data_IF_954392101628
#
_entry.id   IF_954392101628
#
_cell.length_a   1.000
_cell.length_b   1.000
_cell.length_c   1.000
_cell.angle_alpha   90.00
_cell.angle_beta   90.00
_cell.angle_gamma   90.00
#
_symmetry.space_group_name_H-M   'P 1'
#
loop_
_entity.id
_entity.type
_entity.pdbx_description
1 polymer ?
#
# COMPACT_ATOMS: atom_id res chain seq x y z
N UNK A 1 8.46 14.86 -10.00
CA UNK A 1 9.14 16.22 -9.66
C UNK A 1 11.17 15.88 -8.59
N UNK A 2 11.49 17.40 -8.99
CA UNK A 2 12.72 17.16 -8.68
C UNK A 2 13.25 17.03 -6.96
N UNK A 3 14.01 17.09 -6.41
CA UNK A 3 14.02 17.05 -5.10
C UNK A 3 14.13 18.66 -4.70
N UNK A 4 15.38 19.35 -5.23
CA UNK A 4 14.62 20.23 -4.63
C UNK A 4 13.40 21.09 -4.41
N UNK A 5 12.42 20.87 -5.16
CA UNK A 5 10.99 21.06 -5.06
C UNK A 5 10.23 20.20 -3.88
N UNK A 6 10.47 19.67 -3.99
CA UNK A 6 9.93 18.26 -3.07
C UNK A 6 10.19 18.92 -1.60
N UNK A 7 12.10 19.40 -1.10
CA UNK A 7 12.06 19.80 -0.26
C UNK A 7 11.65 20.83 0.44
N UNK A 8 10.88 22.04 -0.88
CA UNK A 8 10.45 23.06 -0.55
C UNK A 8 9.12 22.74 0.25
N UNK A 9 8.25 21.51 -0.60
CA UNK A 9 7.17 21.36 -0.05
C UNK A 9 7.00 20.44 1.50
N UNK A 10 7.96 19.90 1.10
CA UNK A 10 8.59 19.00 3.08
C UNK A 10 8.96 19.84 4.12
N UNK A 11 9.40 21.45 3.92
CA UNK A 11 9.85 21.69 4.93
C UNK A 11 8.38 21.52 6.21
N UNK A 12 9.00 22.46 7.59
CA UNK A 12 8.61 21.61 8.87
C UNK A 12 7.44 20.57 9.08
N UNK A 13 7.89 19.73 7.68
CA UNK A 13 6.51 18.52 7.80
C UNK A 13 7.20 16.99 8.29
N UNK A 14 7.22 16.60 9.46
CA UNK A 14 7.45 15.36 10.52
C UNK A 14 7.11 14.34 9.18
N UNK A 15 6.19 13.59 8.46
CA UNK A 15 5.42 11.96 7.91
C UNK A 15 5.29 12.75 6.79
N UNK A 16 5.52 11.74 5.84
CA UNK A 16 5.21 11.57 4.60
C UNK A 16 4.11 10.37 4.13
N UNK A 17 3.34 11.07 3.26
CA UNK A 17 2.43 9.43 2.92
C UNK A 17 2.33 9.55 1.43
N UNK A 18 3.72 8.43 0.97
CA UNK A 18 3.98 8.83 -0.32
C UNK A 18 2.64 7.89 -1.50
N UNK A 19 1.93 8.44 -1.84
CA UNK A 19 0.93 7.76 -2.43
C UNK A 19 1.10 8.07 -4.46
N UNK A 20 2.40 8.86 -4.88
CA UNK A 20 2.26 9.01 -6.04
C UNK A 20 2.86 7.95 -6.57
N UNK A 21 2.31 7.61 -7.92
CA UNK A 21 2.94 6.34 -8.92
C UNK A 21 1.92 6.37 -9.83
N UNK A 22 2.58 6.11 -11.12
CA UNK A 22 1.59 5.48 -12.63
C UNK A 22 1.22 4.28 -11.91
N UNK A 23 0.23 3.64 -11.65
CA UNK A 23 -0.86 2.72 -10.70
C UNK A 23 -1.37 1.66 -11.68
N UNK A 24 -1.57 1.48 -13.30
CA UNK A 24 -2.13 0.82 -14.44
C UNK A 24 -0.91 -0.73 -14.15
N UNK A 25 -1.79 -1.74 -13.59
CA UNK A 25 -0.41 -2.84 -13.98
C UNK A 25 -0.26 -3.17 -15.47
N UNK A 26 -0.64 -2.75 -16.24
CA UNK A 26 -0.30 -3.07 -17.73
C UNK A 26 0.67 -1.69 -18.33
N UNK A 27 1.12 -1.18 -17.76
CA UNK A 27 2.10 0.14 -18.02
C UNK A 27 3.44 -0.37 -18.24
N UNK A 28 3.33 0.02 -19.61
CA UNK A 28 5.13 0.04 -20.18
C UNK A 28 5.91 0.28 -19.33
N UNK A 29 7.16 -0.26 -19.51
CA UNK A 29 8.33 0.22 -18.28
C UNK A 29 8.82 1.61 -18.47
N UNK A 30 8.47 2.32 -20.05
CA UNK A 30 8.91 3.58 -19.76
C UNK A 30 7.67 4.51 -19.29
N UNK A 31 6.95 4.26 -19.33
CA UNK A 31 5.59 4.79 -18.25
C UNK A 31 5.61 4.88 -16.69
N UNK A 32 6.53 3.85 -16.22
CA UNK A 32 6.75 3.52 -14.85
C UNK A 32 8.31 4.25 -14.67
N UNK A 33 8.96 4.54 -15.05
CA UNK A 33 10.65 4.67 -14.74
C UNK A 33 10.54 6.01 -13.97
N UNK A 34 9.98 6.87 -14.53
CA UNK A 34 9.86 8.71 -14.17
C UNK A 34 9.29 8.64 -13.27
N UNK A 35 8.06 7.96 -12.96
CA UNK A 35 7.16 8.18 -11.49
C UNK A 35 7.37 7.09 -10.54
N UNK A 36 7.87 6.06 -10.58
CA UNK A 36 7.57 4.70 -10.03
C UNK A 36 8.94 4.82 -9.22
N UNK A 37 9.82 4.80 -10.04
CA UNK A 37 11.84 4.41 -9.64
C UNK A 37 12.66 5.71 -9.60
N UNK A 38 12.46 6.80 -10.59
CA UNK A 38 13.02 8.41 -10.48
C UNK A 38 12.22 9.31 -9.46
N UNK A 39 10.95 9.43 -9.33
CA UNK A 39 9.76 9.45 -8.53
C UNK A 39 10.10 9.37 -6.98
N UNK A 40 9.80 8.17 -6.73
CA UNK A 40 10.08 7.72 -5.42
C UNK A 40 11.26 7.37 -5.35
N UNK A 41 12.68 7.92 -5.52
CA UNK A 41 13.79 8.01 -5.03
C UNK A 41 14.18 9.10 -4.57
N UNK A 42 13.02 10.06 -5.41
CA UNK A 42 13.92 11.47 -5.03
C UNK A 42 12.51 12.09 -4.24
N UNK A 43 11.59 11.41 -3.43
CA UNK A 43 10.59 11.13 -2.22
C UNK A 43 11.04 11.09 -1.16
N UNK A 44 12.58 10.21 -1.36
CA UNK A 44 13.03 9.40 0.07
C UNK A 44 14.37 10.36 0.14
N UNK A 45 14.48 10.74 -0.79
CA UNK A 45 15.81 11.40 -0.93
C UNK A 45 15.64 13.04 0.24
N UNK A 46 14.26 13.50 -0.87
CA UNK A 46 13.95 14.80 -0.24
C UNK A 46 13.42 14.76 1.02
N UNK A 47 12.76 13.59 1.32
CA UNK A 47 12.29 13.79 2.89
C UNK A 47 13.72 13.51 4.08
N UNK A 48 14.66 12.73 3.95
CA UNK A 48 16.36 12.65 4.32
C UNK A 48 16.50 13.97 4.61
N UNK A 49 16.95 14.57 3.29
CA UNK A 49 17.59 16.32 3.24
C UNK A 49 16.78 17.15 4.03
N UNK A 50 15.25 17.15 4.26
CA UNK A 50 14.49 18.12 4.87
C UNK A 50 14.20 17.82 6.41
N UNK A 51 14.41 16.57 6.79
CA UNK A 51 14.60 16.07 8.01
C UNK A 51 13.32 15.36 8.77
N UNK A 52 12.68 15.28 7.72
CA UNK A 52 11.60 14.61 8.14
C UNK A 52 11.57 12.84 8.98
N UNK A 53 10.86 12.51 9.64
CA UNK A 53 11.03 11.39 10.74
C UNK A 53 10.52 10.03 10.18
N UNK A 54 9.18 10.51 9.41
CA UNK A 54 8.61 8.70 8.82
C UNK A 54 8.67 9.08 7.27
N UNK A 55 8.45 7.58 6.66
CA UNK A 55 7.99 7.97 5.06
C UNK A 55 7.04 6.63 5.11
N UNK A 56 5.93 7.04 4.59
CA UNK A 56 4.86 5.62 4.62
C UNK A 56 4.96 5.82 2.83
N UNK A 57 4.98 4.33 2.83
CA UNK A 57 5.17 4.26 0.87
C UNK A 57 3.75 3.59 0.95
N UNK A 58 3.44 3.97 -0.56
CA UNK A 58 1.86 3.10 -0.96
C UNK A 58 3.60 1.76 -1.96
N UNK A 59 3.16 0.66 -1.42
CA UNK A 59 3.16 -0.41 -2.21
C UNK A 59 2.24 -0.63 -2.77
N UNK A 60 2.05 -2.29 -3.20
CA UNK A 60 0.74 -2.71 -4.51
C UNK A 60 0.53 -4.53 -3.61
N UNK A 61 -0.21 -4.90 -3.68
CA UNK A 61 -0.47 -6.21 -3.50
C UNK A 61 0.01 -7.04 -5.23
N UNK A 62 0.30 -5.96 -6.05
CA UNK A 62 1.03 -6.37 -7.60
C UNK A 62 2.87 -6.85 -6.73
N UNK A 63 3.18 -6.43 -5.98
CA UNK A 63 4.41 -6.69 -5.35
C UNK A 63 4.97 -8.57 -5.37
N UNK A 64 3.09 -9.33 -5.05
CA UNK A 64 3.32 -10.22 -4.39
C UNK A 64 2.15 -11.56 -5.49
N UNK A 65 1.40 -10.82 -6.68
CA UNK A 65 0.41 -11.35 -7.24
C UNK A 65 0.79 -12.71 -7.99
N UNK A 66 2.60 -12.94 -8.13
CA UNK A 66 2.97 -14.59 -8.44
C UNK A 66 2.67 -15.77 -7.78
N UNK A 67 1.84 -15.61 -6.29
CA UNK A 67 2.02 -16.37 -5.64
C UNK A 67 0.35 -17.38 -6.18
N UNK A 68 0.07 -18.70 -5.97
CA UNK A 68 -1.25 -19.27 -6.62
C UNK A 68 -2.10 -18.58 -6.02
N UNK A 69 -3.47 -18.77 -6.47
CA UNK A 69 -4.86 -18.66 -5.95
C UNK A 69 -4.93 -19.16 -4.66
N UNK A 70 -5.27 -18.74 -3.83
CA UNK A 70 -5.79 -19.40 -2.61
C UNK A 70 -4.58 -19.59 -1.11
N UNK A 71 -3.12 -18.82 -1.79
CA UNK A 71 -1.96 -18.64 -0.96
C UNK A 71 -2.68 -17.80 0.39
N UNK A 72 -1.59 -17.48 1.26
CA UNK A 72 -1.95 -16.64 1.91
C UNK A 72 -0.51 -16.30 1.91
N UNK A 73 -0.03 -14.44 1.43
CA UNK A 73 1.21 -14.59 1.36
C UNK A 73 1.43 -13.53 2.69
N UNK A 74 2.58 -14.09 3.23
CA UNK A 74 3.39 -13.49 4.72
C UNK A 74 3.63 -11.80 4.42
N UNK A 75 4.35 -11.01 5.25
CA UNK A 75 5.05 -10.15 4.93
C UNK A 75 6.04 -10.77 4.72
N UNK A 76 7.38 -11.86 5.13
CA UNK A 76 8.12 -12.26 4.97
C UNK A 76 8.70 -12.75 3.74
N UNK A 77 7.49 -13.46 3.15
CA UNK A 77 7.38 -14.19 1.78
C UNK A 77 7.85 -13.47 0.57
N UNK A 78 8.89 -14.18 0.10
CA UNK A 78 10.03 -13.30 -0.77
C UNK A 78 8.39 -12.59 -2.29
N UNK A 79 8.97 -11.58 -2.44
CA UNK A 79 8.22 -10.55 -3.37
C UNK A 79 8.41 -11.29 -5.10
N UNK A 80 7.07 -11.64 -5.80
CA UNK A 80 6.84 -12.28 -7.12
C UNK A 80 6.03 -11.33 -7.41
N UNK A 81 6.43 -10.21 -8.31
CA UNK A 81 6.07 -9.77 -9.02
C UNK A 81 5.52 -9.73 -10.27
N UNK A 82 4.80 -9.91 -10.99
CA UNK A 82 4.11 -10.54 -12.72
C UNK A 82 3.96 -9.01 -13.62
N UNK A 83 4.24 -8.28 -13.45
CA UNK A 83 4.65 -7.22 -14.10
C UNK A 83 5.39 -5.88 -13.73
N UNK A 84 5.81 -5.09 -14.71
CA UNK A 84 6.87 -3.77 -14.09
C UNK A 84 5.88 -2.99 -13.29
N UNK A 85 4.66 -2.71 -13.03
CA UNK A 85 4.13 -2.16 -11.81
C UNK A 85 4.92 -2.50 -10.55
N UNK A 86 4.06 -3.93 -10.47
CA UNK A 86 5.00 -4.47 -9.14
C UNK A 86 6.57 -4.61 -8.84
N UNK A 87 7.06 -4.67 -9.95
CA UNK A 87 8.75 -4.83 -9.64
C UNK A 87 9.09 -3.41 -9.19
N UNK A 88 8.23 -2.06 -9.41
CA UNK A 88 8.64 -0.81 -9.36
C UNK A 88 8.02 -0.68 -7.76
N UNK A 89 7.35 -1.30 -7.47
CA UNK A 89 6.95 -1.10 -6.00
C UNK A 89 7.64 -1.93 -4.67
N UNK A 90 7.82 -3.20 -5.45
CA UNK A 90 9.25 -4.06 -4.41
C UNK A 90 10.54 -2.76 -4.96
N UNK A 91 11.20 -2.16 -6.08
CA UNK A 91 11.89 -1.10 -5.70
C UNK A 91 11.87 0.12 -4.46
N UNK A 92 10.42 0.35 -4.16
CA UNK A 92 10.15 1.51 -3.32
C UNK A 92 9.92 0.64 -1.80
N UNK A 93 10.03 -1.07 -1.87
CA UNK A 93 9.76 -1.53 -0.50
C UNK A 93 11.18 -1.73 0.08
N UNK A 94 12.89 -1.57 -1.38
CA UNK A 94 13.73 -1.89 -0.96
C UNK A 94 14.03 -0.08 -0.45
N UNK A 95 13.96 0.74 -1.40
CA UNK A 95 13.92 2.24 -0.52
C UNK A 95 14.01 2.08 0.85
N UNK A 96 12.46 1.46 0.96
CA UNK A 96 12.47 2.14 2.63
C UNK A 96 13.05 0.77 3.43
N UNK A 97 13.76 -0.20 3.29
CA UNK A 97 15.02 -1.19 4.04
C UNK A 97 16.19 0.02 3.81
N UNK A 98 16.84 0.85 2.99
CA UNK A 98 17.89 1.47 2.53
C UNK A 98 17.63 2.22 3.87
N UNK A 99 16.73 3.06 3.44
CA UNK A 99 16.64 4.61 3.80
C UNK A 99 16.33 4.59 5.90
N UNK A 100 15.74 3.41 5.47
CA UNK A 100 15.63 2.88 7.57
C UNK A 100 16.64 2.55 8.09
N UNK A 101 17.66 1.91 7.77
CA UNK A 101 18.86 1.04 8.41
C UNK A 101 20.05 1.95 8.16
N UNK A 102 20.29 3.07 6.77
CA UNK A 102 21.51 3.11 6.25
C UNK A 102 21.44 5.26 7.21
N UNK A 103 20.16 5.57 6.95
CA UNK A 103 20.25 7.27 7.30
C UNK A 103 19.02 7.06 8.74
N UNK A 104 18.38 6.03 9.56
CA UNK A 104 17.46 6.43 10.50
C UNK A 104 16.07 6.81 10.27
N UNK A 105 15.77 6.62 8.88
CA UNK A 105 14.13 7.69 8.46
C UNK A 105 13.49 6.11 8.70
N UNK A 106 12.25 6.81 9.67
CA UNK A 106 11.14 5.60 9.67
C UNK A 106 10.72 5.30 8.65
N UNK A 107 10.49 4.03 7.81
CA UNK A 107 9.92 3.89 6.40
C UNK A 107 9.20 2.80 6.81
N UNK A 108 7.64 2.54 6.59
CA UNK A 108 6.58 1.79 6.67
C UNK A 108 5.99 1.67 5.01
N UNK A 109 6.25 0.74 4.53
CA UNK A 109 5.32 0.45 3.34
C UNK A 109 4.09 -0.45 3.55
N UNK A 110 3.28 -0.31 2.55
CA UNK A 110 1.76 -0.63 2.49
C UNK A 110 1.46 -1.40 1.17
N UNK A 111 1.52 -3.02 1.42
CA UNK A 111 1.18 -3.37 0.12
C UNK A 111 -0.33 -3.27 -0.14
N UNK A 112 -1.04 -2.18 -0.28
CA UNK A 112 -1.73 -2.01 -0.37
C UNK A 112 -2.83 -2.99 -1.61
N UNK A 113 -4.13 -3.44 -1.51
CA UNK A 113 -4.99 -4.52 -2.07
C UNK A 113 -6.15 -3.60 -2.90
N UNK A 114 -6.55 -4.62 -3.36
CA UNK A 114 -7.35 -3.59 -4.36
C UNK A 114 -8.29 -2.86 -3.81
N UNK A 115 -8.65 -1.45 -3.64
CA UNK A 115 -9.00 -0.47 -3.21
C UNK A 115 -10.44 -0.32 -3.74
N UNK A 116 -11.54 -0.34 -2.50
CA UNK A 116 -12.59 0.13 -2.67
C UNK A 116 -12.98 1.33 -2.24
N UNK A 117 -12.85 2.05 -2.96
CA UNK A 117 -13.96 3.98 -2.68
C UNK A 117 -15.31 3.75 -2.32
N UNK A 118 -15.86 4.13 -2.05
CA UNK A 118 -17.39 4.81 -1.63
C UNK A 118 -18.05 4.52 -2.83
N UNK A 119 -17.59 5.86 -3.53
CA UNK A 119 -18.12 5.40 -5.00
C UNK A 119 -17.85 4.53 -5.82
N UNK A 120 -17.07 3.70 -5.73
CA UNK A 120 -16.70 2.59 -6.57
C UNK A 120 -17.35 1.40 -6.39
N UNK A 121 -18.36 1.28 -5.11
CA UNK A 121 -18.65 -0.35 -4.49
C UNK A 121 -19.53 -0.85 -5.32
N UNK A 122 -20.56 -0.75 -5.86
CA UNK A 122 -21.53 -1.45 -6.94
C UNK A 122 -20.41 -1.60 -7.81
N UNK A 123 -20.33 -0.97 -8.49
CA UNK A 123 -19.05 -1.57 -10.12
C UNK A 123 -17.88 -2.66 -9.62
N UNK A 124 -17.29 -2.24 -8.44
CA UNK A 124 -16.58 -3.70 -7.66
C UNK A 124 -17.49 -4.79 -7.83
N UNK A 125 -17.93 -4.71 -7.01
CA UNK A 125 -18.76 -6.10 -6.25
C UNK A 125 -19.49 -6.60 -7.50
N UNK A 126 -19.53 -5.80 -8.67
CA UNK A 126 -20.64 -6.81 -9.75
C UNK A 126 -19.11 -7.32 -11.39
N UNK A 127 -17.68 -6.42 -10.84
CA UNK A 127 -16.98 -6.88 -12.12
C UNK A 127 -15.82 -7.83 -11.09
N UNK A 128 -16.05 -8.29 -10.02
CA UNK A 128 -15.39 -8.76 -9.28
C UNK A 128 -15.66 -10.61 -8.93
N UNK A 129 -14.94 -11.51 -9.15
CA UNK A 129 -15.72 -12.43 -8.18
C UNK A 129 -14.63 -12.87 -6.90
N UNK A 130 -13.24 -12.32 -6.85
CA UNK A 130 -12.53 -12.69 -6.02
C UNK A 130 -12.31 -10.73 -5.10
N UNK A 131 -12.09 -11.33 -3.77
CA UNK A 131 -12.22 -10.43 -2.59
C UNK A 131 -11.51 -10.29 -2.02
N UNK A 132 -10.24 -11.45 -2.13
CA UNK A 132 -9.46 -11.71 -0.89
C UNK A 132 -8.35 -10.95 -0.96
N UNK A 133 -7.98 -9.81 -1.12
CA UNK A 133 -7.19 -8.61 -1.19
C UNK A 133 -7.93 -7.39 -1.61
N UNK A 134 -9.33 -7.53 -1.14
CA UNK A 134 -9.69 -5.61 -1.48
C UNK A 134 -9.49 -5.09 0.19
N UNK A 135 -9.60 -4.01 -0.49
CA UNK A 135 -9.34 -3.29 0.73
C UNK A 135 -10.29 -1.69 1.00
N UNK A 136 -11.00 -1.78 1.68
CA UNK A 136 -12.42 -0.68 1.84
C UNK A 136 -11.24 0.78 2.26
N UNK A 137 -12.47 1.96 1.48
CA UNK A 137 -11.60 3.03 1.90
C UNK A 137 -11.73 3.88 3.48
N UNK A 138 -12.65 2.96 4.23
CA UNK A 138 -12.53 2.95 5.93
C UNK A 138 -11.33 2.46 6.53
N UNK A 139 -11.23 0.86 5.89
CA UNK A 139 -9.85 0.31 6.36
C UNK A 139 -8.41 0.84 5.62
N UNK A 140 -8.14 1.02 4.52
CA UNK A 140 -6.85 2.08 4.38
C UNK A 140 -6.60 3.14 4.38
N UNK A 141 -7.75 4.11 4.91
CA UNK A 141 -7.18 5.37 6.18
C UNK A 141 -6.99 5.12 7.69
N UNK A 142 -7.55 4.50 8.17
CA UNK A 142 -7.28 3.61 9.31
C UNK A 142 -5.68 3.18 9.47
N UNK A 143 -5.94 2.30 8.40
CA UNK A 143 -3.96 1.79 8.12
C UNK A 143 -2.86 2.74 8.42
N UNK A 144 -3.36 3.42 6.80
CA UNK A 144 -2.44 4.73 6.66
C UNK A 144 -2.63 5.72 8.49
N UNK A 145 -3.55 6.09 8.77
CA UNK A 145 -3.56 7.15 10.14
C UNK A 145 -2.84 5.93 11.40
N UNK A 146 -2.95 4.90 11.57
CA UNK A 146 -2.12 3.59 12.26
C UNK A 146 -0.48 3.90 12.07
N UNK A 147 -0.56 4.19 10.78
CA UNK A 147 1.43 4.27 10.29
C UNK A 147 1.62 5.51 10.60
N UNK A 148 0.81 6.40 10.56
CA UNK A 148 1.35 8.16 10.95
C UNK A 148 1.49 8.64 12.74
N UNK A 149 0.88 8.09 13.03
CA UNK A 149 0.58 7.88 14.47
C UNK A 149 1.51 6.68 15.52
N UNK A 150 1.83 5.67 14.29
CA UNK A 150 2.73 4.67 14.89
C UNK A 150 4.07 5.12 16.10
N UNK A 151 4.66 4.40 16.92
CA UNK A 151 5.30 5.08 17.86
C UNK A 151 7.14 5.24 17.16
N UNK A 152 7.66 5.88 17.36
CA UNK A 152 9.28 6.14 16.46
C UNK A 152 10.18 4.79 16.66
N UNK A 153 10.10 4.35 17.51
CA UNK A 153 10.78 2.63 17.30
C UNK A 153 10.33 2.23 16.58
N UNK A 154 9.38 2.07 15.98
CA UNK A 154 9.04 1.40 14.44
C UNK A 154 9.92 1.60 13.60
N UNK A 155 11.25 1.40 12.96
CA UNK A 155 11.59 1.86 12.07
C UNK A 155 11.68 1.23 10.87
N UNK A 156 11.30 0.21 10.80
CA UNK A 156 10.82 -0.61 9.22
C UNK A 156 9.81 -1.19 9.28
N UNK A 157 8.67 -1.74 8.48
CA UNK A 157 7.67 -2.77 8.26
C UNK A 157 7.23 -2.39 6.52
N UNK A 158 7.09 -3.86 6.20
CA UNK A 158 6.22 -4.37 5.30
C UNK A 158 4.79 -4.61 5.50
N UNK A 159 3.41 -4.14 5.79
CA UNK A 159 2.28 -4.18 5.74
C UNK A 159 1.41 -4.37 4.64
N UNK A 160 0.73 -5.70 4.81
CA UNK A 160 -0.35 -6.33 4.16
C UNK A 160 -1.56 -5.01 4.24
N UNK A 161 -2.38 -4.29 3.15
CA UNK A 161 -3.16 -3.95 3.40
C UNK A 161 -4.46 -4.32 2.75
N UNK A 162 -4.99 -4.93 3.55
CA UNK A 162 -6.44 -5.76 3.42
C UNK A 162 -7.58 -5.68 4.30
N UNK A 163 -8.70 -5.52 3.91
CA UNK A 163 -10.18 -5.57 4.85
C UNK A 163 -9.68 -6.83 5.51
N UNK A 164 -10.48 -7.29 6.53
CA UNK A 164 -10.71 -8.41 7.24
C UNK A 164 -11.71 -9.75 6.28
N UNK A 165 -11.38 -9.11 5.30
CA UNK A 165 -12.39 -10.33 4.48
C UNK A 165 -12.04 -11.81 4.89
N UNK A 166 -13.38 -12.67 4.55
CA UNK A 166 -13.82 -13.79 4.92
C UNK A 166 -12.59 -14.77 4.71
N UNK A 167 -11.81 -14.29 3.61
CA UNK A 167 -10.83 -15.05 2.52
C UNK A 167 -9.64 -13.72 2.87
N UNK A 168 -8.07 -14.28 2.82
CA UNK A 168 -6.86 -13.67 2.50
C UNK A 168 -6.19 -13.81 1.96
N UNK A 169 -5.59 -13.09 0.82
CA UNK A 169 -4.44 -13.15 0.24
C UNK A 169 -3.19 -13.25 0.56
N UNK A 170 -3.22 -11.90 1.46
CA UNK A 170 -2.19 -11.22 1.98
C UNK A 170 -2.32 -11.39 3.62
N UNK A 171 -1.84 -11.89 4.65
CA UNK A 171 -1.78 -12.12 5.93
C UNK A 171 -1.67 -10.61 6.41
N UNK A 172 -2.72 -10.00 7.42
CA UNK A 172 -2.76 -8.59 8.12
C UNK A 172 -2.13 -9.02 9.06
N UNK A 173 -1.72 -10.31 10.07
CA UNK A 173 -1.55 -10.47 11.16
C UNK A 173 -0.18 -9.31 11.65
N UNK A 174 0.57 -9.16 10.70
CA UNK A 174 1.76 -8.10 11.17
C UNK A 174 1.63 -6.97 11.27
N UNK A 175 -0.14 -6.20 10.84
CA UNK A 175 -0.50 -4.81 10.34
C UNK A 175 -0.37 -4.83 11.90
N UNK A 176 -1.84 -5.60 12.31
CA UNK A 176 -2.28 -5.76 13.31
C UNK A 176 -1.35 -5.61 14.08
N UNK A 177 0.07 -6.26 14.92
CA UNK A 177 1.03 -6.64 15.29
C UNK A 177 1.28 -5.09 16.02
N UNK A 178 2.18 -4.47 14.83
CA UNK A 178 2.95 -3.59 14.42
C UNK A 178 2.60 -2.29 14.93
N UNK A 179 1.60 -2.04 14.39
CA UNK A 179 0.81 -0.63 14.21
C UNK A 179 -0.52 -0.35 14.78
N UNK A 180 -1.25 -1.55 15.30
CA UNK A 180 -2.47 -1.74 15.74
C UNK A 180 -3.63 -1.50 14.98
N UNK A 181 -3.65 -1.83 13.98
CA UNK A 181 -4.25 -2.50 12.77
C UNK A 181 -5.68 -2.93 12.56
N UNK A 182 -6.75 -2.43 12.74
CA UNK A 182 -7.73 -3.38 12.94
C UNK A 182 -9.25 -3.09 11.91
N UNK A 183 -9.08 -3.53 10.89
CA UNK A 183 -9.81 -3.79 10.09
C UNK A 183 -11.29 -3.86 9.89
N UNK A 184 -12.25 -3.43 9.74
CA UNK A 184 -13.67 -3.56 10.08
C UNK A 184 -14.82 -4.23 9.06
N UNK A 185 -14.23 -3.63 7.82
CA UNK A 185 -15.07 -4.06 6.86
C UNK A 185 -14.77 -5.79 6.09
N UNK A 186 -15.65 -6.20 5.49
CA UNK A 186 -15.43 -7.63 4.71
C UNK A 186 -16.11 -7.32 3.52
N UNK A 187 -15.51 -7.54 2.31
CA UNK A 187 -15.95 -7.00 1.30
C UNK A 187 -16.93 -8.39 0.48
N UNK A 188 -16.38 -9.50 1.19
CA UNK A 188 -17.60 -10.50 0.65
C UNK A 188 -18.60 -10.53 1.13
N UNK A 189 -19.15 -10.12 2.26
CA UNK A 189 -20.40 -9.68 2.91
C UNK A 189 -20.80 -8.15 2.24
N UNK A 190 -20.28 -7.37 2.11
CA UNK A 190 -20.40 -6.17 1.93
C UNK A 190 -21.42 -6.65 0.11
N UNK A 191 -20.55 -7.10 -0.61
CA UNK A 191 -20.95 -7.00 -2.01
C UNK A 191 -22.03 -8.67 -2.08
N UNK A 192 -22.43 -9.28 -1.28
CA UNK A 192 -23.56 -9.62 -0.89
C UNK A 192 -24.71 -9.06 -0.90
N UNK A 193 -24.76 -8.36 0.01
CA UNK A 193 -25.68 -6.84 0.43
C UNK A 193 -26.07 -6.55 -1.02
N UNK A 194 -25.12 -5.61 -1.03
CA UNK A 194 -25.64 -4.58 -2.42
C UNK A 194 -25.69 -5.30 -3.87
N UNK A 195 -25.42 -6.82 -3.72
CA UNK A 195 -26.24 -7.79 -4.59
C UNK A 195 -27.58 -7.76 -4.66
N UNK A 196 -27.97 -7.94 -3.14
CA UNK A 196 -29.22 -8.71 -2.77
C UNK A 196 -29.95 -7.59 -2.89
N UNK A 197 -29.74 -6.44 -2.72
CA UNK A 197 -30.24 -5.04 -3.08
C UNK A 197 -30.73 -4.53 -4.23
N UNK A 198 -30.38 -4.89 -5.29
CA UNK A 198 -30.24 -4.98 -6.82
C UNK A 198 -31.37 -5.49 -7.49
N UNK A 199 -31.51 -6.70 -6.54
CA UNK A 199 -32.55 -8.16 -7.53
C UNK A 199 -34.00 -7.66 -6.68
N UNK A 200 -33.90 -6.71 -5.28
CA UNK A 200 -35.30 -6.10 -5.05
C UNK A 200 -36.04 -5.24 -5.95
N UNK A 201 -34.98 -4.82 -6.73
CA UNK A 201 -35.73 -2.96 -7.73
C UNK A 201 -36.36 -3.81 -9.40
#
# INVERSE_FOLDING_TARGET
SSIPVLRKAMKDVDVIVNLAAQSNPSASFDDIINPNIIGAYNVFEAARLSGCERVIFASSVHAVRGYPIGSVVKHTDIALPLNFYGASKIFGESLCFIYSHTYSLSCIAIRIGAYMSDDKKKMICFERENFDYVISQRDISQLIHKCIIAPHKIKYGILSGSSRNKKLFMDISYAKKLVGYNPEDDAYTLCKEIKKLQDRI
#
